data_IF_825456770104
#
_entry.id   IF_825456770104
#
_cell.length_a   1.000
_cell.length_b   1.000
_cell.length_c   1.000
_cell.angle_alpha   90.00
_cell.angle_beta   90.00
_cell.angle_gamma   90.00
#
_symmetry.space_group_name_H-M   'P 1'
#
loop_
_entity.id
_entity.type
_entity.pdbx_description
1 polymer ?
#
# COMPACT_ATOMS: atom_id res chain seq x y z
N UNK A 1 -5.79 -21.02 -14.92
CA UNK A 1 -6.45 -20.38 -14.12
C UNK A 1 -6.42 -19.17 -13.43
N UNK A 2 -7.56 -18.45 -13.20
CA UNK A 2 -7.30 -17.10 -12.40
C UNK A 2 -6.37 -17.44 -11.18
N UNK A 3 -6.08 -16.39 -11.15
CA UNK A 3 -4.92 -16.07 -10.00
C UNK A 3 -5.01 -14.99 -9.08
N UNK A 4 -4.79 -15.02 -7.89
CA UNK A 4 -5.79 -14.41 -6.78
C UNK A 4 -4.53 -12.96 -7.05
N UNK A 5 -4.99 -11.77 -6.23
CA UNK A 5 -4.47 -10.41 -6.94
C UNK A 5 -4.28 -9.52 -5.35
N UNK A 6 -3.07 -9.33 -5.17
CA UNK A 6 -2.42 -8.76 -3.97
C UNK A 6 -1.24 -7.74 -3.75
N UNK A 7 -2.32 -6.36 -3.70
CA UNK A 7 -1.12 -5.26 -3.72
C UNK A 7 -1.31 -4.95 -2.18
N UNK A 8 0.46 -4.75 -2.33
CA UNK A 8 1.13 -4.18 -0.95
C UNK A 8 1.76 -2.85 -1.16
N UNK A 9 0.98 -1.98 -0.32
CA UNK A 9 1.54 -0.66 -0.89
C UNK A 9 2.27 -0.43 0.69
N UNK A 10 3.98 0.33 0.34
CA UNK A 10 4.94 0.75 1.25
C UNK A 10 4.73 2.50 1.17
N UNK A 11 3.61 3.25 2.32
CA UNK A 11 3.62 5.01 2.21
C UNK A 11 4.55 4.91 2.55
N UNK A 12 5.21 6.37 2.04
CA UNK A 12 6.29 7.12 2.44
C UNK A 12 7.74 6.26 2.13
N UNK A 13 7.58 5.25 1.15
CA UNK A 13 8.82 4.77 0.30
C UNK A 13 9.84 5.80 0.07
N UNK A 14 11.08 5.57 0.16
CA UNK A 14 11.74 6.90 -1.04
C UNK A 14 13.06 5.49 -1.83
N UNK A 15 12.89 5.62 -2.82
CA UNK A 15 13.19 5.09 -4.11
C UNK A 15 14.32 4.86 -3.80
N UNK A 16 15.69 5.79 -3.20
CA UNK A 16 17.13 6.00 -2.57
C UNK A 16 17.48 5.14 -1.42
N UNK A 17 16.63 4.60 -0.38
CA UNK A 17 16.25 3.64 0.47
C UNK A 17 16.18 2.57 -0.07
N UNK A 18 15.29 2.34 -0.88
CA UNK A 18 14.82 1.07 -1.81
C UNK A 18 15.91 0.55 -2.41
N UNK A 19 16.67 1.19 -2.95
CA UNK A 19 18.03 0.62 -4.12
C UNK A 19 19.27 0.25 -2.89
N UNK A 20 18.96 1.33 -2.21
CA UNK A 20 20.10 0.17 -1.18
C UNK A 20 19.94 -0.66 -0.17
N UNK A 21 18.75 -1.26 -0.09
CA UNK A 21 17.82 -2.77 0.74
C UNK A 21 18.22 -3.62 0.08
N UNK A 22 18.78 -4.93 1.16
CA UNK A 22 18.74 -6.09 0.36
C UNK A 22 17.56 -6.59 0.46
N UNK A 23 16.36 -6.56 1.16
CA UNK A 23 15.05 -6.80 0.28
C UNK A 23 14.73 -6.71 -0.42
N UNK A 24 14.55 -5.28 -0.96
CA UNK A 24 14.24 -4.88 -2.44
C UNK A 24 15.26 -5.30 -3.66
N UNK A 25 16.81 -5.40 -3.19
CA UNK A 25 18.10 -5.63 -4.40
C UNK A 25 16.76 -7.59 -4.28
N UNK A 26 16.84 -8.04 -3.38
CA UNK A 26 16.25 -9.62 -3.77
C UNK A 26 14.68 -9.91 -4.61
N UNK A 27 13.93 -8.81 -4.13
CA UNK A 27 12.80 -8.57 -4.85
C UNK A 27 12.99 -8.50 -6.36
N UNK A 28 14.30 -7.66 -6.74
CA UNK A 28 14.26 -7.04 -7.83
C UNK A 28 14.96 -8.41 -8.49
N UNK A 29 15.71 -9.24 -8.04
CA UNK A 29 16.10 -10.22 -9.05
C UNK A 29 14.88 -11.58 -9.02
N UNK A 30 14.10 -11.60 -7.70
CA UNK A 30 12.82 -12.30 -8.81
C UNK A 30 11.78 -12.34 -9.08
N UNK A 31 11.18 -11.18 -9.34
CA UNK A 31 10.25 -9.93 -9.92
C UNK A 31 10.35 -9.32 -10.74
N UNK A 32 9.36 -8.83 -11.35
CA UNK A 32 9.22 -7.80 -12.39
C UNK A 32 9.35 -6.49 -11.79
N UNK A 33 10.62 -5.69 -12.03
CA UNK A 33 10.83 -4.60 -11.74
C UNK A 33 10.34 -3.21 -12.63
N UNK A 34 9.98 -2.41 -12.35
CA UNK A 34 9.54 -0.96 -13.45
C UNK A 34 10.42 -0.07 -12.63
N UNK A 35 11.47 0.14 -13.15
CA UNK A 35 12.54 1.31 -12.76
C UNK A 35 11.83 2.62 -13.09
N UNK A 36 11.37 3.16 -13.79
CA UNK A 36 10.58 4.09 -14.44
C UNK A 36 9.30 4.45 -14.20
N UNK A 37 8.63 3.69 -13.10
CA UNK A 37 7.59 3.93 -12.58
C UNK A 37 7.26 6.08 -11.96
N UNK A 38 6.63 6.25 -12.41
CA UNK A 38 6.17 8.09 -12.34
C UNK A 38 4.38 7.70 -11.61
N UNK A 39 4.85 8.31 -10.26
CA UNK A 39 3.17 8.67 -9.64
C UNK A 39 2.64 9.95 -10.34
N UNK A 40 1.12 9.28 -10.04
CA UNK A 40 0.70 10.61 -10.72
C UNK A 40 0.18 11.98 -10.04
N UNK A 41 0.35 11.72 -8.46
CA UNK A 41 0.21 12.42 -7.44
C UNK A 41 1.43 13.04 -6.42
N UNK A 42 2.22 13.84 -5.73
CA UNK A 42 2.41 13.53 -4.76
C UNK A 42 2.13 13.03 -3.35
N UNK A 43 0.61 12.72 -3.67
CA UNK A 43 -0.14 12.30 -2.51
C UNK A 43 -0.70 11.17 -1.97
N UNK A 44 -0.91 10.44 -1.34
CA UNK A 44 -1.32 8.81 -1.67
C UNK A 44 -2.98 8.83 -2.38
N UNK A 45 -3.37 9.58 -1.95
CA UNK A 45 -5.48 9.45 -2.05
C UNK A 45 -5.04 9.47 -3.18
N UNK A 46 -4.59 10.85 -4.75
CA UNK A 46 -4.67 10.74 -5.65
C UNK A 46 -3.60 9.96 -6.52
N UNK A 47 -3.07 9.19 -5.74
CA UNK A 47 -2.15 8.55 -6.85
C UNK A 47 -3.22 7.49 -6.77
N UNK A 48 -3.48 7.05 -5.46
CA UNK A 48 -4.14 5.26 -5.56
C UNK A 48 -5.66 5.29 -6.48
N UNK A 49 -6.11 6.47 -6.16
CA UNK A 49 -7.58 6.68 -6.68
C UNK A 49 -7.20 6.05 -8.68
N UNK A 50 -5.80 7.00 -8.91
CA UNK A 50 -5.66 6.74 -10.21
C UNK A 50 -5.27 5.21 -9.93
N UNK A 51 -4.20 4.44 -9.66
CA UNK A 51 -4.03 3.27 -9.93
C UNK A 51 -4.76 2.26 -9.85
N UNK A 52 -6.09 2.43 -9.19
CA UNK A 52 -7.22 1.49 -9.24
C UNK A 52 -8.20 1.59 -9.67
N UNK A 53 -8.62 2.88 -10.69
CA UNK A 53 -9.41 3.29 -11.69
C UNK A 53 -8.54 3.54 -13.24
N UNK A 54 -7.59 3.14 -13.03
CA UNK A 54 -6.90 3.25 -14.41
C UNK A 54 -6.95 4.45 -15.17
N UNK A 55 -7.30 5.42 -14.34
CA UNK A 55 -7.91 6.91 -15.26
C UNK A 55 -6.90 8.06 -14.18
N UNK A 56 -6.22 9.36 -14.89
CA UNK A 56 -5.85 10.30 -14.12
C UNK A 56 -6.77 11.04 -13.06
N UNK A 57 -6.31 11.46 -12.65
CA UNK A 57 -7.50 12.42 -11.58
C UNK A 57 -8.32 13.43 -11.98
N UNK A 58 -7.79 14.17 -13.36
CA UNK A 58 -8.70 14.97 -13.91
C UNK A 58 -9.67 14.14 -15.03
N UNK A 59 -9.77 12.96 -15.07
CA UNK A 59 -11.04 12.26 -15.48
C UNK A 59 -11.97 11.43 -14.34
N UNK A 60 -11.41 11.33 -13.29
CA UNK A 60 -11.76 10.40 -12.40
C UNK A 60 -12.16 11.32 -11.25
N UNK A 61 -12.20 12.94 -11.18
CA UNK A 61 -12.60 13.80 -10.51
C UNK A 61 -11.41 13.83 -9.46
N UNK A 62 -10.34 12.80 -8.99
CA UNK A 62 -9.33 13.02 -7.67
C UNK A 62 -8.53 14.09 -8.11
N UNK A 63 -8.32 15.33 -8.53
CA UNK A 63 -7.49 16.12 -9.23
C UNK A 63 -6.45 16.74 -8.34
N UNK A 64 -7.09 16.76 -6.30
CA UNK A 64 -6.35 17.48 -5.77
C UNK A 64 -6.51 16.46 -4.55
N UNK A 65 -6.03 16.76 -3.51
CA UNK A 65 -6.01 16.38 -2.22
C UNK A 65 -7.53 16.52 -1.67
N UNK A 66 -8.05 17.56 -1.88
CA UNK A 66 -9.22 17.52 -1.19
C UNK A 66 -10.48 17.41 -1.85
N UNK A 67 -10.38 16.74 -3.09
CA UNK A 67 -11.28 16.39 -4.22
C UNK A 67 -11.68 14.96 -4.12
N UNK A 68 -10.91 14.15 -2.99
CA UNK A 68 -11.40 12.84 -3.05
C UNK A 68 -12.79 12.33 -3.10
N UNK A 69 -13.59 13.41 -2.84
CA UNK A 69 -14.99 13.17 -2.22
C UNK A 69 -15.78 13.10 -3.76
N UNK A 70 -14.89 13.48 -4.65
CA UNK A 70 -15.45 13.84 -5.87
C UNK A 70 -15.20 12.76 -7.16
N UNK A 71 -14.88 11.48 -7.13
CA UNK A 71 -14.56 10.40 -7.72
C UNK A 71 -16.01 9.86 -8.13
N UNK A 72 -15.82 9.60 -9.15
CA UNK A 72 -17.12 9.73 -10.11
C UNK A 72 -16.92 8.04 -10.76
N UNK A 73 -17.08 7.13 -9.23
CA UNK A 73 -17.93 6.15 -9.25
C UNK A 73 -18.85 5.06 -10.21
N UNK A 74 -19.87 6.38 -10.98
CA UNK A 74 -20.90 6.21 -11.65
C UNK A 74 -20.51 6.25 -13.54
N UNK A 75 -19.34 6.42 -13.11
CA UNK A 75 -18.34 6.73 -14.89
C UNK A 75 -17.72 5.65 -15.14
N UNK A 76 -16.64 5.74 -13.42
CA UNK A 76 -15.44 4.57 -13.98
C UNK A 76 -15.15 3.19 -12.52
N UNK A 77 -15.06 2.35 -13.31
CA UNK A 77 -15.38 1.31 -12.52
C UNK A 77 -13.48 1.09 -11.93
N UNK A 78 -13.79 0.79 -10.47
CA UNK A 78 -12.19 0.16 -9.83
C UNK A 78 -11.80 -1.05 -10.56
N UNK A 79 -10.20 -1.30 -9.85
CA UNK A 79 -9.79 -3.09 -10.21
C UNK A 79 -10.98 -3.59 -9.52
N UNK A 80 -11.06 -3.22 -7.86
CA UNK A 80 -11.89 -4.05 -7.12
C UNK A 80 -13.29 -4.01 -7.73
N UNK A 81 -14.09 -3.75 -8.38
CA UNK A 81 -15.54 -3.56 -9.27
C UNK A 81 -15.31 -4.77 -10.25
N UNK A 82 -13.99 -4.94 -10.96
CA UNK A 82 -13.72 -5.79 -11.95
C UNK A 82 -13.58 -7.09 -11.63
N UNK A 83 -12.99 -6.91 -10.46
CA UNK A 83 -12.36 -8.54 -9.88
C UNK A 83 -14.13 -8.90 -9.22
N UNK A 84 -14.47 -7.80 -8.43
CA UNK A 84 -15.61 -8.37 -7.51
C UNK A 84 -17.00 -9.10 -8.83
N UNK A 85 -17.26 -8.23 -9.82
CA UNK A 85 -17.88 -8.62 -10.71
C UNK A 85 -17.39 -9.67 -11.47
N UNK A 86 -16.32 -10.30 -11.18
CA UNK A 86 -15.55 -11.91 -11.63
C UNK A 86 -15.26 -12.84 -10.82
N UNK A 87 -16.27 -12.39 -9.98
CA UNK A 87 -16.27 -13.52 -8.34
C UNK A 87 -15.15 -13.79 -7.94
N UNK A 88 -14.56 -12.64 -7.49
CA UNK A 88 -13.36 -12.42 -6.67
C UNK A 88 -13.81 -11.87 -5.25
N UNK A 89 -13.39 -12.22 -3.98
CA UNK A 89 -14.20 -12.13 -2.65
C UNK A 89 -12.48 -10.64 -2.65
N UNK A 90 -13.16 -9.62 -2.63
CA UNK A 90 -12.62 -8.47 -2.38
C UNK A 90 -12.25 -7.65 -0.99
N UNK A 91 -11.10 -7.36 -0.45
CA UNK A 91 -11.04 -6.61 0.68
C UNK A 91 -10.05 -5.71 0.51
N UNK A 92 -9.60 -4.91 1.18
CA UNK A 92 -9.03 -4.34 1.83
C UNK A 92 -8.66 -3.61 3.17
N UNK A 93 -7.11 -3.53 3.53
CA UNK A 93 -7.20 -2.56 4.52
C UNK A 93 -6.40 -1.88 4.91
N UNK A 94 -6.55 -0.77 5.18
CA UNK A 94 -5.95 0.76 5.06
C UNK A 94 -6.01 1.45 6.62
N UNK A 95 -5.00 2.84 6.84
CA UNK A 95 -5.40 3.79 7.76
C UNK A 95 -6.02 4.23 8.39
N UNK A 96 -6.88 4.74 6.89
CA UNK A 96 -7.88 5.69 6.43
C UNK A 96 -8.80 5.14 5.37
N UNK A 97 -10.17 5.05 5.79
CA UNK A 97 -11.16 4.88 4.69
C UNK A 97 -11.19 5.93 3.32
N UNK A 98 -10.04 7.15 3.40
CA UNK A 98 -10.28 7.55 2.53
C UNK A 98 -8.85 7.45 1.31
N UNK A 99 -7.97 6.38 1.87
CA UNK A 99 -6.92 5.94 1.03
C UNK A 99 -6.95 5.45 -0.22
N UNK A 100 -8.29 4.62 -0.62
CA UNK A 100 -8.28 4.39 -2.09
C UNK A 100 -9.91 4.36 -2.35
N UNK A 101 -10.55 4.40 -3.26
CA UNK A 101 -12.08 3.89 -3.60
C UNK A 101 -12.47 2.95 -2.89
N UNK A 102 -13.58 2.80 -2.17
CA UNK A 102 -13.75 1.81 -1.33
C UNK A 102 -14.53 0.94 -2.08
N UNK A 103 -15.06 1.40 -3.74
CA UNK A 103 -16.40 0.72 -4.64
C UNK A 103 -15.04 -0.50 -5.10
N UNK A 104 -16.26 -1.55 -4.95
CA UNK A 104 -15.71 -2.73 -5.65
C UNK A 104 -15.38 -3.34 -4.47
N UNK A 105 -14.68 -3.13 -3.66
CA UNK A 105 -14.40 -3.80 -1.95
C UNK A 105 -15.69 -4.56 -1.29
N UNK A 106 -15.85 -5.45 -1.16
CA UNK A 106 -16.67 -6.58 0.00
C UNK A 106 -16.94 -5.74 1.08
N UNK A 107 -15.37 -5.97 1.57
CA UNK A 107 -14.89 -5.74 2.70
C UNK A 107 -14.03 -4.53 3.20
N UNK A 108 -13.96 -3.75 3.93
CA UNK A 108 -12.92 -2.40 3.86
C UNK A 108 -12.69 -1.88 5.04
N UNK A 109 -11.36 -2.35 5.85
CA UNK A 109 -11.14 -2.16 7.42
C UNK A 109 -10.37 -1.35 7.33
N UNK A 110 -10.66 -0.30 8.44
CA UNK A 110 -9.67 0.60 8.62
C UNK A 110 -8.75 0.57 10.42
N UNK A 111 -7.56 0.34 10.26
CA UNK A 111 -6.44 0.17 11.45
C UNK A 111 -6.35 1.45 11.89
N UNK A 112 -5.87 1.17 13.00
CA UNK A 112 -5.09 2.20 14.29
C UNK A 112 -3.83 1.54 13.96
N UNK A 113 -2.72 2.16 13.41
CA UNK A 113 -1.70 1.81 13.13
C UNK A 113 -0.49 2.08 14.63
N UNK A 114 -1.12 3.15 15.42
CA UNK A 114 -0.55 3.10 16.58
C UNK A 114 -0.67 2.06 17.88
N UNK A 115 -2.22 1.35 17.49
CA UNK A 115 -2.32 0.57 18.40
C UNK A 115 -2.59 -1.17 17.95
N UNK A 116 -1.95 -1.56 16.90
CA UNK A 116 -1.95 -3.18 16.14
C UNK A 116 -0.33 -3.04 15.85
N UNK A 117 -0.50 -4.30 15.92
CA UNK A 117 1.03 -5.37 15.31
C UNK A 117 0.41 -5.82 13.43
N UNK A 118 0.71 -4.48 12.52
CA UNK A 118 0.49 -4.95 11.21
C UNK A 118 0.92 -6.16 10.76
N UNK A 119 2.00 -6.36 11.49
CA UNK A 119 2.76 -8.36 10.92
C UNK A 119 1.79 -8.89 11.09
N UNK A 120 1.24 -9.39 12.27
CA UNK A 120 0.55 -9.63 12.95
C UNK A 120 -1.18 -9.97 12.33
N UNK A 121 -1.33 -8.64 12.10
CA UNK A 121 -2.73 -8.15 11.50
C UNK A 121 -3.24 -8.81 10.00
N UNK A 122 -1.66 -8.58 9.56
CA UNK A 122 -2.10 -8.81 7.71
C UNK A 122 -1.74 -10.24 8.04
N UNK A 123 -0.99 -10.74 8.50
CA UNK A 123 -0.92 -12.36 8.49
C UNK A 123 -1.92 -13.21 8.97
N UNK A 124 -3.07 -12.84 9.64
CA UNK A 124 -4.06 -13.13 10.34
C UNK A 124 -5.50 -12.66 9.21
N UNK A 125 -5.06 -11.71 8.38
CA UNK A 125 -6.19 -11.48 6.84
C UNK A 125 -5.73 -12.50 6.17
N UNK A 126 -3.95 -12.83 5.70
CA UNK A 126 -3.80 -13.71 4.82
C UNK A 126 -4.53 -15.30 5.06
N UNK A 127 -4.61 -15.73 6.59
CA UNK A 127 -5.18 -16.88 6.75
C UNK A 127 -6.18 -16.72 6.52
N UNK A 128 -7.63 -15.70 7.01
CA UNK A 128 -8.35 -15.89 5.79
C UNK A 128 -9.07 -15.82 4.61
N UNK A 129 -7.68 -15.08 4.24
CA UNK A 129 -7.82 -14.91 2.29
C UNK A 129 -7.29 -16.38 2.06
N UNK A 130 -6.59 -17.27 2.39
CA UNK A 130 -6.43 -18.89 2.51
C UNK A 130 -7.45 -19.70 2.44
N UNK A 131 -8.01 -19.73 3.54
CA UNK A 131 -9.86 -20.13 3.61
C UNK A 131 -10.52 -19.96 2.25
N UNK A 132 -10.74 -18.31 2.11
CA UNK A 132 -11.55 -18.38 1.01
C UNK A 132 -10.70 -18.77 -0.11
N UNK A 133 -10.11 -18.80 -0.20
CA UNK A 133 -9.26 -19.79 -1.87
C UNK A 133 -9.10 -20.61 -1.85
N UNK A 134 -9.38 -21.95 -0.26
CA UNK A 134 -9.42 -23.13 -0.43
C UNK A 134 -10.79 -23.46 -0.47
N UNK A 135 -11.82 -22.63 -0.18
CA UNK A 135 -13.41 -22.85 -0.64
C UNK A 135 -13.49 -22.72 -1.92
N UNK A 136 -12.57 -22.18 -2.63
CA UNK A 136 -12.92 -22.23 -4.59
C UNK A 136 -12.75 -20.80 -5.27
N UNK A 137 -12.64 -19.84 -4.21
CA UNK A 137 -12.61 -18.40 -4.70
C UNK A 137 -11.45 -17.94 -4.72
N UNK A 138 -11.33 -17.32 -5.78
CA UNK A 138 -10.41 -16.21 -5.79
C UNK A 138 -10.39 -14.45 -4.73
N UNK A 139 -9.58 -14.14 -4.73
CA UNK A 139 -9.39 -12.98 -3.83
C UNK A 139 -8.31 -11.87 -4.54
N UNK A 140 -8.89 -10.74 -3.90
CA UNK A 140 -8.38 -9.19 -4.13
C UNK A 140 -7.81 -8.81 -2.41
N UNK A 141 -7.07 -8.43 -2.22
CA UNK A 141 -6.20 -8.24 -1.13
C UNK A 141 -5.66 -7.14 -1.37
N UNK A 142 -6.16 -5.66 -0.60
CA UNK A 142 -5.09 -4.53 -0.63
C UNK A 142 -4.62 -4.63 0.90
N UNK A 143 -3.65 -4.16 1.12
CA UNK A 143 -2.82 -4.27 2.28
C UNK A 143 -1.87 -2.97 2.51
N UNK A 144 -1.79 -1.85 3.41
CA UNK A 144 -1.61 -1.19 3.44
C UNK A 144 -0.34 -0.61 4.70
N UNK A 145 0.29 -0.52 4.26
CA UNK A 145 1.68 -0.29 5.82
C UNK A 145 2.12 1.45 5.58
N UNK A 146 1.55 2.20 6.31
CA UNK A 146 1.39 3.60 6.48
C UNK A 146 2.39 3.97 7.23
N UNK A 147 3.12 2.66 8.44
CA UNK A 147 4.05 3.24 9.44
C UNK A 147 5.23 4.29 9.25
N UNK A 148 5.57 4.81 8.06
CA UNK A 148 6.43 5.35 7.61
C UNK A 148 6.26 6.74 7.38
N UNK A 149 5.08 6.77 6.84
CA UNK A 149 4.51 7.95 6.59
C UNK A 149 4.00 8.45 8.04
N UNK A 150 3.57 7.71 9.14
CA UNK A 150 2.78 8.29 10.63
C UNK A 150 4.16 8.36 11.22
N UNK A 151 5.11 7.53 11.14
CA UNK A 151 6.30 8.19 11.94
C UNK A 151 7.13 9.54 11.38
N UNK A 152 7.21 9.94 10.49
CA UNK A 152 7.33 11.01 9.93
C UNK A 152 6.91 11.84 10.77
N UNK A 153 5.57 12.01 10.84
CA UNK A 153 5.00 13.14 11.88
C UNK A 153 5.55 13.10 13.14
N UNK A 154 6.15 11.87 13.76
CA UNK A 154 6.07 11.84 15.45
C UNK A 154 7.93 11.93 15.86
N UNK A 155 8.65 11.22 14.28
CA UNK A 155 9.81 11.12 14.52
C UNK A 155 10.83 11.77 13.82
N UNK A 156 10.43 12.28 12.94
CA UNK A 156 11.27 13.58 11.44
C UNK A 156 10.28 14.37 11.87
N UNK A 157 11.69 15.61 11.76
CA UNK A 157 11.44 17.02 11.77
C UNK A 157 10.71 17.42 10.59
N UNK A 158 9.15 18.14 10.80
CA UNK A 158 8.67 19.17 9.32
C UNK A 158 9.32 19.90 9.01
N UNK A 159 9.94 20.21 7.69
CA UNK A 159 10.06 21.57 7.64
C UNK A 159 8.43 21.97 7.35
N UNK A 160 7.40 21.89 7.11
CA UNK A 160 6.01 22.66 6.42
C UNK A 160 5.81 22.99 7.84
N UNK A 161 5.84 22.07 8.83
CA UNK A 161 5.50 22.88 10.43
C UNK A 161 6.17 23.81 10.75
N UNK A 162 7.65 23.89 10.32
CA UNK A 162 8.30 24.60 11.07
C UNK A 162 9.47 25.06 9.78
N UNK A 163 9.77 26.12 9.27
CA UNK A 163 10.71 26.21 8.38
C UNK A 163 11.96 26.86 8.95
N UNK A 164 12.16 26.43 10.24
CA UNK A 164 13.53 26.49 10.84
C UNK A 164 15.03 26.18 10.09
N UNK A 165 15.96 26.93 11.09
CA UNK A 165 17.01 26.28 11.07
C UNK A 165 17.31 25.30 11.50
N UNK A 166 16.46 24.74 12.46
CA UNK A 166 16.78 23.51 13.58
C UNK A 166 16.44 22.02 12.01
N UNK A 167 15.33 22.50 11.34
CA UNK A 167 15.46 21.20 10.37
C UNK A 167 16.55 20.89 9.50
N UNK A 168 17.19 21.87 8.80
CA UNK A 168 18.31 21.77 7.95
C UNK A 168 19.12 21.64 8.53
N UNK A 169 19.93 21.57 10.14
CA UNK A 169 20.99 21.45 10.80
C UNK A 169 21.01 19.99 11.22
N UNK A 170 19.59 19.29 11.38
CA UNK A 170 19.13 18.02 12.00
C UNK A 170 19.51 17.21 10.96
N UNK A 171 19.52 17.72 9.96
CA UNK A 171 19.60 16.33 8.19
C UNK A 171 20.05 15.50 8.48
N UNK A 172 21.69 15.10 8.71
CA UNK A 172 21.71 13.75 9.64
C UNK A 172 20.79 12.42 10.15
N UNK A 173 20.45 13.58 11.10
CA UNK A 173 19.31 13.25 12.65
C UNK A 173 17.83 12.44 11.91
N UNK A 174 17.36 13.26 10.49
CA UNK A 174 16.29 12.79 10.36
C UNK A 174 16.38 11.88 9.18
N UNK A 175 17.79 12.38 8.78
CA UNK A 175 18.06 10.36 7.57
C UNK A 175 18.33 9.59 8.70
N UNK A 176 18.59 9.02 9.79
CA UNK A 176 18.94 8.43 10.44
C UNK A 176 17.25 7.75 10.81
N UNK A 177 16.64 8.89 11.44
CA UNK A 177 15.27 8.39 11.78
C UNK A 177 14.62 7.35 10.64
N UNK A 178 14.14 8.34 9.61
CA UNK A 178 13.69 8.23 8.28
C UNK A 178 14.25 6.05 7.77
N UNK A 179 15.77 5.90 7.72
CA UNK A 179 16.67 4.60 8.09
C UNK A 179 15.79 3.55 9.19
N UNK A 180 15.48 4.19 9.81
CA UNK A 180 14.68 2.75 11.14
C UNK A 180 13.41 2.67 10.75
N UNK A 181 12.83 3.81 9.99
CA UNK A 181 11.28 3.77 9.98
C UNK A 181 11.42 2.56 8.64
N UNK A 182 12.15 2.81 7.73
CA UNK A 182 11.99 1.72 6.55
C UNK A 182 12.81 0.71 6.82
N UNK A 183 13.84 0.52 7.59
CA UNK A 183 13.87 -0.72 7.96
C UNK A 183 12.64 -1.66 8.81
N UNK A 184 12.10 -0.81 9.49
CA UNK A 184 10.62 -1.34 9.92
C UNK A 184 9.35 -1.95 8.64
N UNK A 185 9.72 -1.59 7.40
CA UNK A 185 9.01 -1.80 6.53
C UNK A 185 9.48 -2.78 5.28
N UNK A 186 11.01 -2.78 5.80
CA UNK A 186 11.66 -4.17 5.04
C UNK A 186 11.01 -5.14 5.78
N UNK A 187 11.16 -5.65 7.30
CA UNK A 187 11.12 -6.38 7.81
C UNK A 187 9.46 -6.80 7.98
N UNK A 188 8.59 -5.79 7.84
CA UNK A 188 7.03 -6.19 7.30
C UNK A 188 6.84 -6.50 6.18
N UNK A 189 7.45 -6.36 5.36
CA UNK A 189 7.42 -6.76 3.62
C UNK A 189 8.06 -8.14 3.48
N UNK A 190 9.10 -8.64 4.20
CA UNK A 190 9.35 -9.99 4.03
C UNK A 190 8.65 -10.71 4.93
N UNK A 191 8.16 -10.51 6.05
CA UNK A 191 7.12 -11.28 7.03
C UNK A 191 6.00 -11.33 6.07
N UNK A 192 5.58 -10.31 5.34
CA UNK A 192 4.11 -10.63 4.62
C UNK A 192 4.42 -11.70 3.55
N UNK A 193 5.46 -11.59 2.70
CA UNK A 193 5.75 -12.50 1.65
C UNK A 193 6.13 -13.56 2.35
N UNK A 194 6.86 -14.23 3.15
CA UNK A 194 7.24 -15.36 3.77
C UNK A 194 5.90 -15.91 4.00
N UNK A 195 5.10 -14.96 4.53
CA UNK A 195 3.46 -15.76 4.78
C UNK A 195 3.05 -16.48 3.90
N UNK A 196 2.80 -15.50 3.04
CA UNK A 196 1.96 -15.33 1.45
C UNK A 196 2.96 -16.99 0.77
N UNK A 197 3.99 -17.06 0.90
CA UNK A 197 4.61 -18.68 0.41
C UNK A 197 4.59 -19.69 1.23
N UNK A 198 4.40 -19.78 2.27
CA UNK A 198 4.47 -20.63 3.59
C UNK A 198 2.94 -20.80 3.17
N UNK A 199 1.76 -20.07 3.17
CA UNK A 199 0.46 -20.01 2.78
C UNK A 199 0.01 -21.25 1.35
N UNK A 200 1.70 -20.90 0.60
CA UNK A 200 1.19 -21.66 -1.02
C UNK A 200 0.84 -21.17 -1.84
N UNK A 201 0.63 -19.50 -1.58
CA UNK A 201 -0.58 -18.58 -2.50
C UNK A 201 0.27 -18.09 -3.35
N UNK A 202 2.33 -18.03 -3.38
CA UNK A 202 2.72 -17.43 -4.02
C UNK A 202 2.69 -17.40 -5.82
N UNK A 203 2.27 -19.15 -5.88
CA UNK A 203 2.39 -19.75 -7.62
C UNK A 203 1.45 -19.68 -8.02
N UNK A 204 0.12 -19.06 -7.11
CA UNK A 204 -1.37 -18.92 -7.15
C UNK A 204 -1.60 -17.36 -7.28
N UNK A 205 -0.81 -16.03 -7.49
CA UNK A 205 -1.15 -14.99 -7.11
C UNK A 205 -0.14 -14.08 -7.80
N UNK A 206 -0.53 -12.91 -8.20
CA UNK A 206 -0.17 -11.58 -8.48
C UNK A 206 -0.06 -10.80 -7.45
N UNK A 207 1.53 -10.26 -7.35
CA UNK A 207 1.87 -9.58 -6.44
C UNK A 207 2.28 -8.44 -6.41
#
# INVERSE_FOLDING_TARGET
MKKNVIIILIDGGRLDFAQKSETFKKLKSTMIHFDQSITYAPYTTGAMHAVLSGCYGNRNGVNSYWNIFKFKNDQFLTLADYLSQNNYYTFADGHTELIIPKFGFKEFNVHDEQKINLIQWHSELLDNMKEIYDGGQNFFLYLHYSKIHTGISNDVLKVFNNFSKEYFDNQDLNQERYSKLFHNAEIYLDSILNKIQNLNLLENSII
#
